data_IF_944006575666
#
_entry.id   IF_944006575666
#
_cell.length_a   1.000
_cell.length_b   1.000
_cell.length_c   1.000
_cell.angle_alpha   90.00
_cell.angle_beta   90.00
_cell.angle_gamma   90.00
#
_symmetry.space_group_name_H-M   'P 1'
#
loop_
_entity.id
_entity.type
_entity.pdbx_description
1 polymer ?
#
# COMPACT_ATOMS: atom_id res chain seq x y z
N UNK A 1 16.37 11.51 -8.82
CA UNK A 1 16.91 11.40 -7.52
C UNK A 1 16.27 10.89 -7.18
N UNK A 2 15.76 9.25 -6.58
CA UNK A 2 15.19 9.03 -5.95
C UNK A 2 15.35 8.94 -4.28
N UNK A 3 14.54 9.71 -3.57
CA UNK A 3 15.05 9.64 -2.02
C UNK A 3 14.24 8.70 -1.27
N UNK A 4 15.42 7.93 -0.91
CA UNK A 4 14.88 6.89 0.49
C UNK A 4 14.84 7.20 1.90
N UNK A 5 13.45 8.02 2.44
CA UNK A 5 13.11 8.57 3.80
C UNK A 5 13.17 7.61 5.09
N UNK A 6 13.06 6.16 4.44
CA UNK A 6 13.43 5.55 5.53
C UNK A 6 11.58 5.14 6.11
N UNK A 7 11.55 4.07 6.79
CA UNK A 7 10.24 3.67 7.85
C UNK A 7 9.35 4.39 8.31
N UNK A 8 7.88 4.67 7.93
CA UNK A 8 7.01 5.07 9.05
C UNK A 8 6.13 3.64 10.00
N UNK A 9 5.95 4.29 10.49
CA UNK A 9 5.16 3.29 11.58
C UNK A 9 3.84 2.52 11.04
N UNK A 10 3.07 2.82 9.92
CA UNK A 10 1.63 2.27 9.33
C UNK A 10 1.76 1.40 7.89
N UNK A 11 2.56 1.01 7.51
CA UNK A 11 2.72 -0.29 6.18
C UNK A 11 2.44 1.01 5.11
N UNK A 12 1.70 2.09 5.08
CA UNK A 12 1.39 2.78 4.04
C UNK A 12 2.97 3.36 3.05
N UNK A 13 2.28 3.25 1.56
CA UNK A 13 3.81 4.03 0.91
C UNK A 13 2.58 5.46 0.86
N UNK A 14 3.41 6.19 1.46
CA UNK A 14 3.27 7.53 1.40
C UNK A 14 3.53 8.52 0.44
N UNK A 15 2.93 9.66 -0.41
CA UNK A 15 3.77 10.63 -1.50
C UNK A 15 4.10 11.91 -0.51
N UNK A 16 4.84 11.99 -0.81
CA UNK A 16 5.23 13.56 0.37
C UNK A 16 5.26 14.53 -1.20
N UNK A 17 4.92 15.52 -0.57
CA UNK A 17 5.43 17.00 -1.29
C UNK A 17 6.37 16.81 -0.80
N UNK A 18 7.78 17.56 -1.48
CA UNK A 18 8.64 18.37 -1.16
C UNK A 18 8.70 19.15 0.01
N UNK A 19 9.42 18.90 0.66
CA UNK A 19 9.33 20.11 1.71
C UNK A 19 10.30 21.30 1.64
N UNK A 20 11.08 21.32 0.12
CA UNK A 20 11.93 22.48 -0.20
C UNK A 20 11.65 23.12 -1.06
N UNK A 21 10.36 24.10 -1.10
CA UNK A 21 9.78 25.15 -2.68
C UNK A 21 10.73 24.91 -3.73
N UNK A 22 10.81 23.68 -4.34
CA UNK A 22 11.91 24.04 -5.21
C UNK A 22 11.30 23.11 -6.76
N UNK A 23 10.54 23.70 -7.31
CA UNK A 23 9.70 24.24 -8.05
C UNK A 23 9.19 22.72 -9.16
N UNK A 24 9.77 21.64 -9.13
CA UNK A 24 9.98 20.36 -9.98
C UNK A 24 9.19 19.10 -8.73
N UNK A 25 8.11 18.49 -8.99
CA UNK A 25 7.00 17.75 -8.04
C UNK A 25 7.90 16.50 -8.48
N UNK A 26 8.55 15.51 -7.64
CA UNK A 26 8.92 14.08 -7.58
C UNK A 26 8.09 13.10 -7.39
N UNK A 27 8.01 12.11 -7.82
CA UNK A 27 6.79 10.76 -7.42
C UNK A 27 7.98 10.20 -6.04
N UNK A 28 7.80 10.51 -4.97
CA UNK A 28 8.58 9.33 -4.23
C UNK A 28 7.30 8.96 -3.34
N UNK A 29 7.98 7.47 -3.40
CA UNK A 29 7.54 5.95 -2.62
C UNK A 29 8.19 5.85 -1.08
N UNK A 30 7.21 6.62 -0.21
CA UNK A 30 7.62 5.50 1.21
C UNK A 30 7.59 3.83 0.92
N UNK A 31 7.86 3.37 1.99
CA UNK A 31 7.70 2.22 2.18
C UNK A 31 7.89 1.83 3.65
N UNK A 32 6.70 1.73 3.85
CA UNK A 32 6.79 1.33 5.82
C UNK A 32 6.68 -0.09 6.23
N UNK A 33 6.87 -0.44 7.10
CA UNK A 33 6.62 -2.21 7.69
C UNK A 33 5.79 -1.55 8.98
N UNK A 34 4.60 -2.26 8.45
CA UNK A 34 3.68 -1.70 10.03
C UNK A 34 4.56 -3.17 11.16
N UNK A 35 5.10 -2.32 12.28
CA UNK A 35 5.56 -3.25 13.43
C UNK A 35 7.00 -3.14 13.66
N UNK A 36 7.27 -2.59 12.58
CA UNK A 36 9.20 -2.95 12.38
C UNK A 36 9.78 -1.47 13.42
N UNK A 37 9.90 -1.41 14.49
CA UNK A 37 11.02 -0.62 15.00
C UNK A 37 12.20 -0.63 13.78
N UNK A 38 12.95 0.34 13.35
CA UNK A 38 14.69 -0.21 12.60
C UNK A 38 15.85 -0.72 13.45
N UNK A 39 15.36 -2.33 13.24
CA UNK A 39 16.28 -3.49 14.33
C UNK A 39 16.86 -3.77 13.03
N UNK A 40 18.35 -3.32 12.69
CA UNK A 40 19.22 -4.01 11.86
C UNK A 40 20.12 -4.88 12.42
N UNK A 41 19.34 -5.69 13.52
CA UNK A 41 20.41 -6.73 14.26
C UNK A 41 19.01 -7.37 15.35
N UNK A 42 19.41 -8.69 15.77
CA UNK A 42 18.82 -9.14 16.81
C UNK A 42 18.66 -8.44 17.85
N UNK A 43 17.26 -7.85 18.12
CA UNK A 43 17.23 -7.32 19.11
C UNK A 43 16.50 -7.88 20.19
N UNK A 44 16.63 -7.47 21.89
CA UNK A 44 16.07 -7.93 22.78
C UNK A 44 14.34 -7.17 23.09
N UNK A 45 14.41 -6.31 22.37
CA UNK A 45 13.37 -5.44 22.60
C UNK A 45 11.76 -6.12 21.93
N UNK A 46 10.90 -6.29 22.87
CA UNK A 46 9.51 -6.99 23.14
C UNK A 46 8.42 -5.90 22.52
N UNK A 47 7.30 -6.11 21.77
CA UNK A 47 6.42 -5.88 21.68
C UNK A 47 6.34 -5.13 23.07
N UNK A 48 4.40 -4.44 22.99
CA UNK A 48 4.07 -3.65 24.10
C UNK A 48 3.70 -4.73 25.36
N UNK A 49 3.15 -6.25 24.91
CA UNK A 49 2.98 -7.49 25.66
C UNK A 49 4.22 -8.31 25.87
N UNK A 50 6.02 -7.63 25.91
CA UNK A 50 6.91 -7.78 26.00
C UNK A 50 7.14 -9.46 25.70
N UNK A 51 6.61 -9.36 24.19
CA UNK A 51 6.78 -10.91 23.52
C UNK A 51 8.24 -9.74 22.02
N UNK A 52 8.98 -11.32 21.66
CA UNK A 52 10.14 -10.92 20.86
C UNK A 52 8.99 -10.44 19.53
N UNK A 53 9.27 -9.84 18.27
CA UNK A 53 9.12 -9.61 17.39
C UNK A 53 8.77 -11.02 16.37
N UNK A 54 8.45 -11.17 15.70
CA UNK A 54 8.44 -12.62 14.68
C UNK A 54 9.67 -12.05 13.53
N UNK A 55 10.47 -13.18 13.56
CA UNK A 55 11.21 -12.61 12.27
C UNK A 55 10.80 -12.03 10.98
N UNK A 56 11.42 -11.18 10.27
CA UNK A 56 10.47 -10.84 9.03
C UNK A 56 10.32 -11.47 8.08
N UNK A 57 9.29 -11.65 7.59
CA UNK A 57 8.95 -12.15 6.00
C UNK A 57 9.14 -12.13 4.96
N UNK A 58 10.52 -12.28 4.52
CA UNK A 58 11.27 -11.76 3.68
C UNK A 58 10.74 -11.68 2.00
N UNK A 59 9.77 -13.01 1.97
CA UNK A 59 8.61 -13.13 0.98
C UNK A 59 7.98 -12.19 0.97
N UNK A 60 6.90 -11.73 1.61
CA UNK A 60 5.93 -10.96 1.56
C UNK A 60 6.86 -9.50 1.78
N UNK A 61 7.79 -8.97 2.03
CA UNK A 61 8.34 -8.10 2.09
C UNK A 61 8.76 -7.58 0.63
N UNK A 62 9.31 -9.11 -0.02
CA UNK A 62 9.81 -8.48 -1.42
C UNK A 62 8.43 -8.04 -2.36
N UNK A 63 7.60 -8.59 -2.38
CA UNK A 63 6.44 -8.79 -3.40
C UNK A 63 5.57 -7.56 -2.64
N UNK A 64 5.55 -7.08 -1.46
CA UNK A 64 5.47 -5.23 -1.13
C UNK A 64 6.80 -4.74 -1.75
N UNK A 65 7.52 -4.80 -1.86
CA UNK A 65 9.00 -3.74 -2.63
C UNK A 65 8.73 -3.58 -4.24
N UNK A 66 8.16 -4.76 -4.56
CA UNK A 66 7.98 -5.17 -5.94
C UNK A 66 6.52 -4.37 -6.23
N UNK A 67 5.53 -4.84 -5.63
CA UNK A 67 4.23 -3.27 -5.90
C UNK A 67 4.45 -2.28 -5.75
N UNK A 68 5.12 -1.48 -4.96
CA UNK A 68 5.29 -0.06 -4.46
C UNK A 68 6.08 0.08 -5.68
N UNK A 69 7.63 -0.55 -6.06
CA UNK A 69 8.03 -0.22 -7.11
C UNK A 69 7.46 -0.29 -8.92
N UNK A 70 6.76 -0.87 -8.63
CA UNK A 70 4.81 -1.12 -9.41
C UNK A 70 4.52 0.73 -9.88
N UNK A 71 4.16 1.06 -8.83
CA UNK A 71 3.42 2.57 -8.78
C UNK A 71 4.72 3.34 -9.15
N UNK A 72 6.03 3.38 -8.82
CA UNK A 72 7.08 4.26 -9.01
C UNK A 72 7.20 4.58 -10.78
N UNK A 73 6.95 3.21 -11.48
CA UNK A 73 7.37 2.80 -12.60
C UNK A 73 6.52 3.37 -13.34
N UNK A 74 5.06 2.82 -13.19
CA UNK A 74 3.48 3.64 -13.96
C UNK A 74 3.79 5.34 -14.16
N UNK A 75 4.34 5.62 -13.09
CA UNK A 75 4.67 7.42 -13.06
C UNK A 75 5.57 7.81 -13.63
N UNK A 76 6.53 7.39 -13.43
CA UNK A 76 7.89 7.52 -14.02
C UNK A 76 8.01 7.50 -15.65
N UNK A 77 7.40 6.51 -16.26
CA UNK A 77 7.06 6.00 -17.84
C UNK A 77 6.16 6.41 -18.72
N UNK A 78 5.23 6.64 -17.75
CA UNK A 78 3.96 6.80 -18.39
C UNK A 78 3.17 8.46 -18.30
N UNK A 79 3.34 9.28 -17.25
CA UNK A 79 2.58 10.36 -17.23
C UNK A 79 2.16 11.86 -17.84
N UNK A 80 1.29 11.76 -18.69
CA UNK A 80 1.32 13.32 -19.06
C UNK A 80 0.38 13.72 -17.14
N UNK A 81 0.76 14.77 -16.99
CA UNK A 81 0.50 15.52 -15.96
C UNK A 81 -0.84 15.81 -15.40
N UNK A 82 -1.93 15.35 -16.33
CA UNK A 82 -3.14 15.52 -16.31
C UNK A 82 -3.85 14.20 -15.37
N UNK A 83 -3.48 12.72 -16.14
CA UNK A 83 -3.63 11.78 -15.66
C UNK A 83 -3.24 11.49 -14.15
N UNK A 84 -1.69 11.84 -14.05
CA UNK A 84 -1.51 11.94 -12.80
C UNK A 84 -2.08 12.94 -11.92
N UNK A 85 -3.16 14.38 -12.15
CA UNK A 85 -3.37 14.65 -11.37
C UNK A 85 -4.69 14.18 -10.61
N UNK A 86 -5.46 13.58 -11.85
CA UNK A 86 -6.69 12.86 -11.69
C UNK A 86 -6.40 11.95 -10.60
N UNK A 87 -5.43 11.14 -10.79
CA UNK A 87 -5.32 9.80 -10.22
C UNK A 87 -4.93 10.33 -8.30
N UNK A 88 -4.09 11.50 -8.38
CA UNK A 88 -3.77 11.79 -7.17
C UNK A 88 -4.75 12.53 -6.19
N UNK A 89 -5.87 13.32 -6.94
CA UNK A 89 -6.92 13.71 -6.26
C UNK A 89 -7.48 12.56 -5.70
N UNK A 90 -7.63 11.47 -6.71
CA UNK A 90 -8.65 10.35 -6.46
C UNK A 90 -8.07 9.58 -4.91
N UNK A 91 -6.59 9.48 -5.24
CA UNK A 91 -5.91 8.79 -3.91
C UNK A 91 -6.07 9.52 -2.44
N UNK A 92 -6.16 11.24 -2.48
CA UNK A 92 -5.99 12.08 -1.89
C UNK A 92 -7.74 11.63 -0.91
N UNK A 93 -8.50 11.41 -1.76
CA UNK A 93 -9.42 11.99 -1.20
C UNK A 93 -9.88 10.55 -0.42
N UNK A 94 -9.36 9.34 -0.82
CA UNK A 94 -9.28 8.10 -0.24
C UNK A 94 -8.45 8.01 1.54
N UNK A 95 -7.46 8.89 0.83
CA UNK A 95 -6.85 8.86 2.55
C UNK A 95 -7.44 9.90 3.24
N UNK A 96 -8.07 10.56 2.88
CA UNK A 96 -8.89 11.73 3.55
C UNK A 96 -10.09 11.26 3.93
N UNK A 97 -10.37 10.13 3.55
CA UNK A 97 -11.51 9.48 4.02
C UNK A 97 -11.60 8.58 5.46
N UNK A 98 -10.36 7.88 5.01
CA UNK A 98 -9.83 7.04 6.17
C UNK A 98 -8.99 7.66 7.49
N UNK A 99 -8.40 8.65 6.58
CA UNK A 99 -7.62 9.52 8.30
C UNK A 99 -8.82 10.28 8.85
N UNK A 100 -10.25 9.70 8.97
CA UNK A 100 -10.73 10.27 10.01
C UNK A 100 -11.44 9.25 11.02
N UNK A 101 -11.16 8.19 10.89
CA UNK A 101 -11.61 7.26 11.29
C UNK A 101 -10.57 6.96 12.83
N UNK A 102 -11.58 6.46 13.73
CA UNK A 102 -10.62 6.67 14.94
C UNK A 102 -9.84 5.45 14.94
N UNK A 103 -8.86 5.03 15.58
CA UNK A 103 -7.77 4.00 15.74
C UNK A 103 -7.41 2.73 16.79
N UNK A 104 -8.85 3.25 18.04
CA UNK A 104 -9.05 2.48 18.81
C UNK A 104 -10.41 1.65 18.54
N UNK A 105 -10.78 1.80 17.26
CA UNK A 105 -11.79 0.60 17.05
C UNK A 105 -11.37 -0.61 16.89
N UNK A 106 -12.68 -1.57 17.24
CA UNK A 106 -12.45 -2.71 17.35
C UNK A 106 -11.85 -3.43 15.78
N UNK A 107 -11.23 -4.36 14.63
CA UNK A 107 -11.39 -4.71 13.60
C UNK A 107 -12.54 -5.09 12.77
N UNK A 108 -13.55 -5.61 13.16
CA UNK A 108 -14.44 -5.55 12.55
C UNK A 108 -15.53 -4.30 12.02
N UNK A 109 -15.34 -3.31 13.72
CA UNK A 109 -15.58 -1.91 13.45
C UNK A 109 -15.10 -1.31 12.29
N UNK A 110 -13.82 -1.37 12.62
CA UNK A 110 -12.50 -0.29 11.55
C UNK A 110 -13.16 -0.29 10.20
N UNK A 111 -12.46 -1.74 10.06
CA UNK A 111 -12.99 -2.38 8.51
C UNK A 111 -14.19 -2.04 7.72
N UNK A 112 -15.65 -1.96 8.56
CA UNK A 112 -17.01 -1.90 7.89
C UNK A 112 -16.77 0.37 7.68
N UNK A 113 -16.37 0.44 8.79
CA UNK A 113 -16.42 2.11 8.92
C UNK A 113 -15.01 2.62 7.45
N UNK A 114 -14.25 2.16 7.27
CA UNK A 114 -13.38 1.91 6.60
C UNK A 114 -14.27 1.91 4.65
N UNK A 115 -14.93 0.80 4.45
CA UNK A 115 -15.68 0.57 3.76
C UNK A 115 -16.71 1.84 3.33
N UNK A 116 -17.13 1.70 4.32
CA UNK A 116 -18.38 2.74 4.29
C UNK A 116 -18.17 4.33 3.81
N UNK A 117 -17.05 4.75 4.52
CA UNK A 117 -16.26 6.26 4.67
C UNK A 117 -15.97 5.97 2.81
N UNK A 118 -15.42 5.23 2.54
CA UNK A 118 -14.77 5.17 1.18
C UNK A 118 -15.99 5.04 -0.11
N UNK A 119 -17.45 4.65 0.42
CA UNK A 119 -18.60 4.64 -0.41
C UNK A 119 -19.32 6.01 -0.42
N UNK A 120 -18.93 6.60 0.71
CA UNK A 120 -19.70 8.05 0.57
C UNK A 120 -18.77 9.34 0.19
N UNK A 121 -17.53 8.96 -0.08
CA UNK A 121 -16.94 10.14 -0.36
C UNK A 121 -16.15 9.96 -1.62
N UNK A 122 -16.21 9.03 -1.76
CA UNK A 122 -15.25 8.40 -3.44
C UNK A 122 -16.61 8.37 -4.50
N UNK A 123 -16.15 9.12 -5.84
CA UNK A 123 -16.85 9.24 -6.76
C UNK A 123 -16.46 7.38 -7.66
N UNK A 124 -17.48 6.64 -8.41
CA UNK A 124 -17.10 6.09 -9.37
C UNK A 124 -16.22 5.77 -9.89
N UNK A 125 -15.29 6.91 -11.01
CA UNK A 125 -14.47 7.23 -11.17
C UNK A 125 -13.44 7.30 -10.75
N UNK A 126 -13.18 7.99 -9.77
CA UNK A 126 -11.93 8.04 -8.43
C UNK A 126 -11.60 6.51 -7.80
N UNK A 127 -12.59 5.54 -7.58
CA UNK A 127 -12.67 4.22 -7.61
C UNK A 127 -11.67 3.74 -8.70
N UNK A 128 -12.31 3.49 -9.87
CA UNK A 128 -11.87 3.05 -10.20
C UNK A 128 -10.31 3.60 -11.26
N UNK A 129 -10.08 4.82 -11.17
CA UNK A 129 -8.70 5.24 -11.09
C UNK A 129 -7.60 4.76 -10.22
N UNK A 130 -7.94 4.44 -8.59
CA UNK A 130 -7.50 4.25 -7.81
C UNK A 130 -7.61 2.28 -8.51
N UNK A 131 -8.29 1.61 -8.26
CA UNK A 131 -7.99 0.07 -8.57
C UNK A 131 -7.67 -0.24 -9.99
N UNK A 132 -7.10 0.74 -10.99
CA UNK A 132 -6.31 0.65 -12.70
C UNK A 132 -5.13 0.83 -11.84
N UNK A 133 -4.83 1.89 -11.02
CA UNK A 133 -3.01 1.81 -10.98
C UNK A 133 -2.71 1.02 -9.90
N UNK A 134 -3.58 0.25 -9.29
CA UNK A 134 -3.21 -0.68 -8.03
C UNK A 134 -2.64 -1.96 -9.22
N UNK A 135 -3.89 -2.54 -9.91
CA UNK A 135 -3.43 -3.66 -11.15
C UNK A 135 -2.19 -3.15 -11.87
N UNK A 136 -1.97 -2.10 -11.87
CA UNK A 136 -0.89 -1.70 -12.88
C UNK A 136 0.17 -1.98 -12.09
N UNK A 137 0.44 -1.62 -11.08
CA UNK A 137 1.50 -1.80 -9.94
C UNK A 137 1.89 -2.89 -9.96
N UNK A 138 0.84 -3.72 -9.64
CA UNK A 138 1.03 -5.85 -9.59
C UNK A 138 1.76 -6.14 -10.25
N UNK A 139 1.14 -5.32 -11.97
CA UNK A 139 1.14 -6.41 -12.98
C UNK A 139 2.84 -5.81 -13.36
N UNK A 140 3.65 -4.36 -12.78
CA UNK A 140 4.73 -3.93 -12.93
C UNK A 140 5.69 -4.90 -12.41
N UNK A 141 4.94 -4.62 -11.14
CA UNK A 141 6.08 -5.86 -10.18
C UNK A 141 6.03 -6.66 -10.17
N UNK A 142 4.87 -7.53 -10.93
CA UNK A 142 5.64 -9.30 -11.24
C UNK A 142 6.82 -9.09 -12.56
N UNK A 143 6.30 -8.15 -13.48
CA UNK A 143 7.67 -8.00 -14.62
C UNK A 143 9.13 -7.38 -14.39
N UNK A 144 9.16 -6.78 -12.93
CA UNK A 144 10.29 -6.46 -12.28
C UNK A 144 10.64 -8.10 -11.49
N UNK A 145 10.18 -8.40 -10.75
CA UNK A 145 10.48 -9.92 -10.35
C UNK A 145 10.47 -10.24 -11.05
N UNK A 146 10.04 -11.00 -12.23
CA UNK A 146 10.95 -11.72 -13.70
C UNK A 146 12.28 -11.60 -14.01
N UNK A 147 12.17 -10.39 -14.41
CA UNK A 147 13.74 -9.26 -15.02
C UNK A 147 14.62 -10.01 -14.05
N UNK A 148 14.20 -9.84 -12.55
CA UNK A 148 15.73 -10.05 -11.62
C UNK A 148 15.55 -11.10 -11.56
N UNK A 149 14.86 -12.58 -11.90
CA UNK A 149 15.42 -14.21 -12.16
C UNK A 149 14.18 -14.05 -10.78
N UNK A 150 13.30 -14.31 -10.24
CA UNK A 150 12.58 -14.03 -9.31
C UNK A 150 11.92 -15.71 -9.94
N UNK A 151 11.94 -16.89 -8.82
CA UNK A 151 11.32 -18.21 -9.22
C UNK A 151 9.90 -18.15 -9.07
N UNK A 152 9.79 -17.64 -8.20
CA UNK A 152 8.31 -17.92 -7.41
C UNK A 152 7.83 -17.16 -7.48
N UNK A 153 6.96 -16.93 -9.38
CA UNK A 153 5.86 -15.81 -9.42
C UNK A 153 4.71 -16.44 -9.26
N UNK A 154 4.15 -17.44 -9.15
CA UNK A 154 3.21 -17.61 -8.75
C UNK A 154 2.46 -17.94 -7.44
N UNK A 155 3.56 -17.06 -6.25
CA UNK A 155 2.86 -17.06 -5.10
C UNK A 155 3.07 -15.14 -4.85
N UNK A 156 3.71 -14.73 -5.78
CA UNK A 156 3.27 -13.31 -6.57
C UNK A 156 2.06 -13.42 -7.05
N UNK A 157 1.51 -14.05 -7.45
CA UNK A 157 0.26 -13.76 -8.65
C UNK A 157 -0.89 -14.34 -7.73
N UNK A 158 -0.96 -14.91 -6.24
CA UNK A 158 -1.54 -15.36 -5.47
C UNK A 158 -1.41 -14.18 -4.45
N UNK A 159 -0.28 -13.95 -3.95
CA UNK A 159 -0.45 -12.24 -3.41
C UNK A 159 -1.00 -11.08 -4.49
N UNK A 160 -1.03 -11.13 -5.31
CA UNK A 160 -1.90 -10.32 -6.37
C UNK A 160 -3.05 -9.91 -6.14
N UNK A 161 -3.76 -11.35 -6.36
CA UNK A 161 -5.30 -12.03 -6.02
C UNK A 161 -5.88 -11.17 -4.76
N UNK A 162 -4.93 -11.72 -3.59
CA UNK A 162 -5.52 -11.27 -1.93
C UNK A 162 -5.28 -9.44 -1.92
N UNK A 163 -4.28 -8.67 -2.87
CA UNK A 163 -4.11 -7.66 -2.52
C UNK A 163 -5.27 -6.75 -3.37
N UNK A 164 -5.59 -7.02 -4.37
CA UNK A 164 -6.58 -6.33 -4.99
C UNK A 164 -7.52 -6.41 -4.60
N UNK A 165 -8.23 -7.99 -4.29
CA UNK A 165 -9.13 -8.03 -3.42
C UNK A 165 -9.32 -7.55 -1.99
N UNK A 166 -8.35 -6.96 -1.42
CA UNK A 166 -8.62 -6.17 -0.03
C UNK A 166 -8.45 -5.30 -0.30
N UNK A 167 -7.84 -4.59 -1.39
CA UNK A 167 -8.01 -3.02 -2.21
C UNK A 167 -9.64 -2.61 -2.29
N UNK A 168 -10.08 -3.82 -3.14
CA UNK A 168 -11.94 -3.60 -3.50
C UNK A 168 -12.60 -3.64 -2.42
N UNK A 169 -12.68 -4.51 -1.07
CA UNK A 169 -13.59 -4.71 -0.36
C UNK A 169 -12.95 -3.61 0.73
N UNK A 170 -11.82 -2.72 1.09
CA UNK A 170 -11.72 -1.50 1.49
C UNK A 170 -12.37 -0.31 1.18
N UNK A 171 -12.29 -0.41 -0.40
CA UNK A 171 -13.33 0.56 -1.15
C UNK A 171 -14.91 0.11 -1.74
N UNK A 172 -14.84 -0.89 -0.70
CA UNK A 172 -16.69 -1.34 -0.23
C UNK A 172 -17.25 -2.03 -1.41
N UNK A 173 -16.13 -2.74 -2.74
CA UNK A 173 -17.21 -3.32 -3.72
C UNK A 173 -17.29 -4.70 -3.14
N UNK A 174 -16.21 -5.43 -2.30
CA UNK A 174 -16.21 -6.50 -2.11
C UNK A 174 -16.46 -7.23 -0.93
N UNK A 175 -17.03 -8.61 -0.93
CA UNK A 175 -17.02 -9.05 1.04
C UNK A 175 -15.40 -9.18 0.96
N UNK A 176 -15.14 -9.74 2.25
CA UNK A 176 -14.00 -10.46 2.94
C UNK A 176 -13.94 -12.01 2.15
N UNK A 177 -13.15 -12.21 2.68
CA UNK A 177 -12.74 -14.09 2.15
C UNK A 177 -12.82 -14.44 3.42
N UNK A 178 -13.53 -15.46 3.55
CA UNK A 178 -13.61 -16.49 4.69
C UNK A 178 -12.64 -16.88 5.66
N UNK A 179 -11.15 -17.27 4.70
CA UNK A 179 -9.98 -17.28 5.21
C UNK A 179 -9.52 -16.04 6.35
N UNK A 180 -9.57 -14.34 5.72
CA UNK A 180 -9.02 -13.28 6.26
C UNK A 180 -10.22 -13.17 7.54
N UNK A 181 -11.39 -13.75 7.70
CA UNK A 181 -12.15 -13.60 8.50
C UNK A 181 -11.80 -14.82 10.08
N UNK A 182 -10.57 -15.10 10.41
CA UNK A 182 -9.91 -16.00 10.76
C UNK A 182 -8.88 -15.43 11.71
N UNK A 183 -8.66 -14.49 11.17
CA UNK A 183 -7.23 -13.62 12.15
C UNK A 183 -7.59 -12.56 12.93
N UNK A 184 -8.83 -12.34 13.21
CA UNK A 184 -9.40 -11.57 14.01
C UNK A 184 -9.91 -11.94 15.10
#
# INVERSE_FOLDING_TARGET
MVRYDGLAEEGSGSFHPDPRERGEKRPTITIARPFYEAVNRPTRSRNAGGAHLPPPNLLAETFTLAHECGHFLSWRERAPRDEWTAYYIAAKARDDAWSQLPDDLPPPEYNERLRSSAKEQLTADQIDLILAEEARAWAIGRELLESLGFEDLPAYDERTIRGLHDHRYRLGLDELWDDDLRFD
#
